data_IF_300880746108
#
_entry.id   IF_300880746108
#
_cell.length_a   1.000
_cell.length_b   1.000
_cell.length_c   1.000
_cell.angle_alpha   90.00
_cell.angle_beta   90.00
_cell.angle_gamma   90.00
#
_symmetry.space_group_name_H-M   'P 1'
#
loop_
_entity.id
_entity.type
_entity.pdbx_description
1 polymer ?
#
# COMPACT_ATOMS: atom_id res chain seq x y z
N UNK A 1 6.57 -10.72 -9.03
CA UNK A 1 6.39 -10.47 -7.41
C UNK A 1 5.13 -10.96 -7.50
N UNK A 2 4.28 -11.33 -6.79
CA UNK A 2 2.58 -11.66 -6.85
C UNK A 2 1.71 -10.80 -5.91
N UNK A 3 0.84 -10.38 -6.94
CA UNK A 3 -0.48 -10.22 -6.52
C UNK A 3 -0.62 -10.02 -4.88
N UNK A 4 -0.57 -8.88 -4.13
CA UNK A 4 -1.09 -8.90 -2.77
C UNK A 4 -2.07 -9.69 -2.70
N UNK A 5 -3.10 -9.36 -3.35
CA UNK A 5 -4.75 -9.73 -3.33
C UNK A 5 -4.59 -10.94 -3.31
N UNK A 6 -4.61 -11.92 -5.16
CA UNK A 6 -4.98 -12.73 -5.70
C UNK A 6 -3.87 -14.23 -5.35
N UNK A 7 -2.34 -13.60 -5.04
CA UNK A 7 -1.48 -14.51 -5.28
C UNK A 7 -0.93 -14.91 -6.23
N UNK A 8 -1.61 -14.71 -7.16
CA UNK A 8 -1.19 -14.69 -8.72
C UNK A 8 0.55 -13.97 -9.50
N UNK A 9 1.27 -14.73 -9.72
CA UNK A 9 2.54 -13.72 -10.08
C UNK A 9 1.86 -12.99 -11.29
N UNK A 10 2.60 -11.14 -11.21
CA UNK A 10 2.49 -10.34 -12.12
C UNK A 10 3.38 -9.47 -12.74
N UNK A 11 3.10 -9.87 -14.29
CA UNK A 11 4.44 -9.84 -15.01
C UNK A 11 4.46 -8.15 -15.81
N UNK A 12 5.59 -7.91 -16.11
CA UNK A 12 5.88 -6.89 -16.31
C UNK A 12 5.02 -6.51 -17.88
N UNK A 13 4.04 -5.19 -17.96
CA UNK A 13 3.65 -5.27 -18.99
C UNK A 13 1.57 -5.42 -19.08
N UNK A 14 2.02 -6.69 -17.60
CA UNK A 14 0.53 -7.21 -17.16
C UNK A 14 0.26 -7.05 -16.17
N UNK A 15 -0.05 -5.50 -15.57
CA UNK A 15 -0.79 -5.17 -14.43
C UNK A 15 -1.00 -4.16 -14.46
N UNK A 16 -2.36 -3.71 -13.26
CA UNK A 16 -2.74 -2.40 -13.18
C UNK A 16 -1.77 -1.97 -11.80
N UNK A 17 -2.17 -0.78 -11.41
CA UNK A 17 -1.85 -0.04 -10.07
C UNK A 17 -3.32 0.21 -9.55
N UNK A 18 -3.43 -0.47 -8.14
CA UNK A 18 -4.55 -0.08 -7.42
C UNK A 18 -4.32 0.74 -6.09
N UNK A 19 -5.50 1.49 -5.83
CA UNK A 19 -5.20 2.19 -4.24
C UNK A 19 -5.67 1.33 -3.29
N UNK A 20 -4.84 0.86 -2.31
CA UNK A 20 -5.11 -0.01 -1.67
C UNK A 20 -6.44 0.38 -0.16
N UNK A 21 -6.78 1.57 -0.14
CA UNK A 21 -7.33 2.40 0.38
C UNK A 21 -8.73 3.12 -1.14
N UNK A 22 -9.45 3.44 -1.04
CA UNK A 22 -10.09 3.57 -2.26
C UNK A 22 -9.87 5.14 -2.60
N UNK A 23 -9.17 5.41 -3.92
CA UNK A 23 -9.29 6.73 -4.39
C UNK A 23 -10.16 8.07 -3.77
N UNK A 24 -11.27 7.82 -4.08
CA UNK A 24 -12.69 8.60 -3.90
C UNK A 24 -12.78 8.75 -1.99
N UNK A 25 -12.05 8.13 -1.61
CA UNK A 25 -11.89 8.57 -0.16
C UNK A 25 -10.37 9.03 0.33
N UNK A 26 -9.58 8.93 -0.49
CA UNK A 26 -8.01 9.32 -0.04
C UNK A 26 -7.67 10.59 -0.73
N UNK A 27 -8.60 11.01 -2.07
CA UNK A 27 -8.52 11.95 -2.72
C UNK A 27 -7.18 12.04 -3.51
N UNK A 28 -6.10 11.18 -3.41
CA UNK A 28 -4.79 11.37 -4.06
C UNK A 28 -4.10 10.32 -4.59
N UNK A 29 -2.81 10.28 -5.07
CA UNK A 29 -1.73 9.00 -5.74
C UNK A 29 -0.68 8.92 -4.97
N UNK A 30 -1.07 9.34 -3.92
CA UNK A 30 0.79 8.89 -3.12
C UNK A 30 0.65 7.35 -2.79
N UNK A 31 2.32 7.61 -3.20
CA UNK A 31 2.90 6.26 -3.44
C UNK A 31 2.58 5.13 -2.20
N UNK A 32 2.33 5.69 -1.20
CA UNK A 32 1.99 5.11 0.51
C UNK A 32 0.71 4.08 0.17
N UNK A 33 -0.52 4.37 -0.53
CA UNK A 33 -1.49 3.65 -0.74
C UNK A 33 -1.51 3.15 -2.29
N UNK A 34 -0.78 3.45 -2.77
CA UNK A 34 -0.45 1.85 -4.59
C UNK A 34 0.43 1.16 -4.03
N UNK A 35 -0.25 -0.07 -4.78
CA UNK A 35 0.58 -1.08 -5.42
C UNK A 35 0.21 -1.49 -6.84
N UNK A 36 1.14 -2.37 -7.24
CA UNK A 36 0.60 -3.19 -8.56
C UNK A 36 0.11 -4.70 -8.24
N UNK A 37 -1.22 -4.64 -9.05
CA UNK A 37 -2.01 -5.87 -8.75
C UNK A 37 -2.30 -6.45 -9.91
N UNK A 38 -2.75 -7.78 -9.85
CA UNK A 38 -3.75 -8.69 -11.05
C UNK A 38 -4.42 -7.50 -11.45
N UNK A 39 -4.72 -7.15 -12.88
CA UNK A 39 -5.65 -6.61 -13.66
C UNK A 39 -7.16 -6.86 -13.50
N UNK A 40 -7.74 -8.51 -12.93
CA UNK A 40 -8.82 -8.65 -12.14
C UNK A 40 -9.56 -7.73 -11.00
N UNK A 41 -8.70 -6.99 -9.91
CA UNK A 41 -8.53 -6.70 -8.69
C UNK A 41 -9.27 -5.41 -8.74
N UNK A 42 -9.39 -4.26 -9.86
CA UNK A 42 -9.79 -3.21 -10.33
C UNK A 42 -11.50 -3.44 -10.76
N UNK A 43 -11.66 -4.76 -10.93
CA UNK A 43 -13.41 -4.94 -11.48
C UNK A 43 -14.14 -5.78 -9.54
N UNK A 44 -12.74 -6.04 -9.21
CA UNK A 44 -13.84 -7.13 -7.67
C UNK A 44 -13.86 -6.22 -6.77
N UNK A 45 -12.19 -5.49 -6.55
CA UNK A 45 -12.33 -4.55 -5.50
C UNK A 45 -13.28 -3.19 -5.64
N UNK A 46 -12.85 -2.92 -6.61
CA UNK A 46 -13.96 -1.56 -7.02
C UNK A 46 -13.27 -0.37 -5.87
N UNK A 47 -13.86 0.43 -4.85
CA UNK A 47 -14.14 1.42 -3.59
C UNK A 47 -14.39 0.64 -2.87
N UNK A 48 -14.37 -0.71 -2.32
CA UNK A 48 -14.54 -1.48 -1.31
C UNK A 48 -13.24 -1.41 -0.68
N UNK A 49 -12.99 -1.66 0.79
CA UNK A 49 -12.32 -1.61 1.75
C UNK A 49 -11.42 -3.19 1.43
N UNK A 50 -9.83 -3.22 1.21
CA UNK A 50 -9.59 -4.87 1.46
C UNK A 50 -9.76 -5.09 3.46
N UNK A 51 -9.93 -6.68 3.47
CA UNK A 51 -9.82 -6.74 5.24
C UNK A 51 -8.34 -6.48 5.54
N UNK A 52 -8.35 -5.37 6.46
CA UNK A 52 -7.11 -4.57 6.84
C UNK A 52 -6.17 -5.96 7.44
N UNK A 53 -6.28 -6.71 8.35
CA UNK A 53 -5.43 -7.72 9.10
C UNK A 53 -4.75 -8.70 7.89
N UNK A 54 -5.32 -8.56 6.94
CA UNK A 54 -4.86 -9.69 5.61
C UNK A 54 -4.17 -9.27 4.94
N UNK A 55 -4.40 -7.95 4.14
CA UNK A 55 -3.59 -7.03 3.15
C UNK A 55 -2.73 -6.31 3.66
N UNK A 56 -2.74 -5.35 4.62
CA UNK A 56 -2.29 -4.47 5.34
C UNK A 56 -0.44 -4.84 5.70
N UNK A 57 -0.54 -6.52 6.19
CA UNK A 57 0.83 -6.69 6.35
C UNK A 57 1.81 -7.18 5.21
N UNK A 58 1.40 -7.33 3.97
CA UNK A 58 1.46 -8.02 2.75
C UNK A 58 1.81 -6.54 2.02
N UNK A 59 0.83 -4.90 1.87
CA UNK A 59 1.16 -4.07 1.11
C UNK A 59 2.49 -3.47 1.79
N UNK A 60 2.36 -3.21 3.64
CA UNK A 60 3.48 -2.96 4.29
C UNK A 60 5.01 -3.59 3.69
N UNK A 61 5.02 -4.82 3.49
CA UNK A 61 6.44 -5.82 3.17
C UNK A 61 6.53 -5.78 2.01
N UNK A 62 6.24 -5.44 0.94
CA UNK A 62 5.98 -4.88 -0.51
C UNK A 62 6.40 -3.47 -0.49
N UNK A 63 6.32 -2.47 -0.08
CA UNK A 63 6.73 -1.72 0.18
C UNK A 63 8.29 -1.10 0.77
N UNK A 64 8.43 -2.05 2.17
CA UNK A 64 9.79 -2.38 2.57
C UNK A 64 10.39 -2.96 1.58
N UNK A 65 10.12 -3.47 1.12
CA UNK A 65 11.43 -4.10 0.01
C UNK A 65 11.43 -3.27 -1.04
N UNK A 66 10.82 -2.14 -1.75
CA UNK A 66 10.41 -1.73 -2.61
C UNK A 66 11.83 -0.09 -2.24
N UNK A 67 11.47 0.30 -0.92
CA UNK A 67 12.34 1.29 -0.54
C UNK A 67 13.46 0.88 -0.64
N UNK A 68 13.70 -0.31 -0.07
CA UNK A 68 15.07 -1.02 0.54
C UNK A 68 15.85 -1.12 -1.14
N UNK A 69 14.95 -1.69 -2.20
CA UNK A 69 15.72 -1.81 -3.04
C UNK A 69 16.37 -0.30 -3.79
N UNK A 70 15.04 0.15 -3.81
CA UNK A 70 15.60 1.69 -4.87
C UNK A 70 16.31 3.01 -3.92
N UNK A 71 16.30 2.92 -2.36
CA UNK A 71 17.56 3.57 -1.87
C UNK A 71 18.93 2.68 -2.14
N UNK A 72 19.08 1.40 -2.05
CA UNK A 72 20.15 0.48 -2.19
C UNK A 72 20.21 0.95 -3.33
N UNK A 73 19.84 1.35 -4.56
CA UNK A 73 20.49 1.34 -5.63
C UNK A 73 21.09 3.11 -5.92
N UNK A 74 21.11 3.84 -4.87
CA UNK A 74 21.57 4.84 -4.46
C UNK A 74 20.09 6.37 -5.83
N UNK A 75 19.42 5.42 -5.50
CA UNK A 75 18.56 6.62 -6.01
C UNK A 75 17.82 7.54 -5.47
N UNK A 76 17.26 8.52 -5.97
CA UNK A 76 16.62 9.83 -4.75
C UNK A 76 16.12 9.91 -4.10
N UNK A 77 16.08 10.56 -2.39
CA UNK A 77 15.11 10.58 -1.53
C UNK A 77 13.91 11.07 -2.08
N UNK A 78 14.09 11.74 -3.05
CA UNK A 78 12.69 13.08 -3.56
C UNK A 78 11.56 12.26 -4.36
N UNK A 79 12.20 10.77 -4.73
CA UNK A 79 11.17 10.18 -5.40
C UNK A 79 10.01 9.13 -4.18
N UNK A 80 10.08 9.19 -2.97
CA UNK A 80 9.68 8.92 -2.02
C UNK A 80 9.03 9.80 -0.93
N UNK A 81 8.91 11.01 -1.13
CA UNK A 81 8.58 11.90 -0.41
C UNK A 81 7.31 11.57 0.29
N UNK A 82 6.27 11.19 -0.21
CA UNK A 82 5.23 10.90 -0.82
C UNK A 82 5.02 9.62 0.83
N UNK A 83 6.04 9.24 1.21
CA UNK A 83 5.96 8.23 2.11
C UNK A 83 6.39 9.09 3.58
N UNK A 84 5.95 10.25 3.59
CA UNK A 84 6.45 11.18 4.73
C UNK A 84 5.21 11.17 5.34
N UNK A 85 3.96 10.93 4.66
CA UNK A 85 2.78 10.78 5.55
C UNK A 85 2.25 9.66 6.27
N UNK A 86 3.20 8.92 6.54
CA UNK A 86 3.94 7.65 7.15
C UNK A 86 4.29 8.33 8.68
N UNK A 87 4.49 9.22 8.79
CA UNK A 87 5.30 9.89 10.21
C UNK A 87 6.99 9.90 9.69
N UNK A 88 7.55 9.31 8.85
CA UNK A 88 8.74 9.07 8.84
C UNK A 88 9.48 9.70 7.74
N UNK A 89 10.88 9.89 7.55
CA UNK A 89 11.35 9.50 6.37
C UNK A 89 11.80 8.53 5.82
N UNK A 90 12.04 8.88 3.91
CA UNK A 90 12.51 7.16 3.12
C UNK A 90 13.73 6.99 4.12
N UNK A 91 14.71 7.82 4.98
CA UNK A 91 16.21 6.96 5.47
C UNK A 91 15.68 6.45 6.63
N UNK A 92 14.58 6.88 7.50
CA UNK A 92 14.42 6.30 8.72
C UNK A 92 13.46 4.75 8.36
N UNK A 93 12.59 4.65 6.98
CA UNK A 93 11.86 3.96 6.74
C UNK A 93 12.69 2.35 6.40
N UNK A 94 13.94 3.02 5.60
CA UNK A 94 14.85 2.36 5.17
C UNK A 94 15.74 1.21 6.19
N UNK A 95 15.57 2.24 7.20
CA UNK A 95 16.51 1.83 8.65
C UNK A 95 15.60 0.76 9.40
N UNK A 96 14.13 0.57 9.63
CA UNK A 96 13.42 0.34 10.25
C UNK A 96 13.17 -0.85 9.85
N UNK A 97 13.23 -2.26 11.10
CA UNK A 97 12.70 -4.03 11.05
C UNK A 97 11.14 -3.69 10.20
N UNK A 98 10.71 -4.57 9.87
CA UNK A 98 9.45 -5.70 9.81
C UNK A 98 8.34 -5.04 10.78
N UNK A 99 8.61 -5.59 12.15
CA UNK A 99 7.50 -4.69 12.83
C UNK A 99 7.70 -3.55 12.90
N UNK A 100 8.60 -2.96 13.09
CA UNK A 100 8.64 -0.82 13.09
C UNK A 100 7.65 -0.78 11.91
N UNK A 101 8.12 -1.18 10.72
CA UNK A 101 7.03 -1.11 9.22
C UNK A 101 6.14 -0.82 9.05
N UNK A 102 5.70 -2.13 10.00
CA UNK A 102 4.20 -2.88 9.58
C UNK A 102 3.22 -1.53 11.00
N UNK A 103 4.16 -1.28 11.92
CA UNK A 103 3.31 -0.53 13.15
C UNK A 103 3.25 0.49 12.45
N UNK A 104 4.17 1.28 11.64
CA UNK A 104 4.02 2.59 11.14
C UNK A 104 2.73 2.47 9.97
N UNK A 105 2.47 1.58 9.46
CA UNK A 105 1.78 1.19 8.53
C UNK A 105 0.04 1.40 9.39
N UNK A 106 -0.24 0.67 10.30
CA UNK A 106 -0.98 0.18 11.25
C UNK A 106 -1.60 1.87 11.91
N UNK A 107 -0.32 3.15 12.64
CA UNK A 107 -0.81 4.06 12.82
C UNK A 107 -1.31 5.07 11.82
N UNK A 108 -0.98 4.37 10.58
CA UNK A 108 -1.76 5.25 9.33
C UNK A 108 -3.04 5.07 8.78
N UNK A 109 -2.98 3.60 8.56
CA UNK A 109 -4.17 2.79 8.32
C UNK A 109 -5.39 2.55 8.93
N UNK A 110 -4.95 2.41 10.06
CA UNK A 110 -6.09 2.32 10.74
C UNK A 110 -7.15 2.75 11.50
N UNK A 111 -6.87 4.10 11.49
CA UNK A 111 -7.69 5.04 12.10
C UNK A 111 -8.31 5.67 10.15
N UNK A 112 -7.82 5.83 9.21
CA UNK A 112 -8.09 5.95 7.88
C UNK A 112 -9.56 5.13 7.43
N UNK A 113 -8.98 3.21 7.62
CA UNK A 113 -9.80 2.66 7.46
C UNK A 113 -11.40 2.47 8.21
N UNK A 114 -11.03 2.80 9.71
CA UNK A 114 -12.05 3.20 10.07
C UNK A 114 -13.41 4.42 9.82
N UNK A 115 -12.58 5.55 9.57
CA UNK A 115 -13.19 6.29 9.07
C UNK A 115 -13.98 6.49 7.62
N UNK A 116 -13.51 5.63 6.64
CA UNK A 116 -13.64 5.17 5.52
C UNK A 116 -15.19 4.36 5.51
N UNK A 117 -14.94 3.44 6.51
CA UNK A 117 -16.31 2.86 6.97
C UNK A 117 -17.67 3.39 7.87
N UNK A 118 -16.57 4.59 8.46
CA UNK A 118 -18.02 5.41 9.03
C UNK A 118 -18.84 6.28 7.98
N UNK A 119 -17.98 6.40 7.02
CA UNK A 119 -18.27 7.14 5.67
C UNK A 119 -19.31 6.37 4.62
N UNK A 120 -19.18 5.31 5.01
CA UNK A 120 -20.26 3.88 4.05
C UNK A 120 -19.37 2.99 3.20
N UNK A 121 -17.78 3.60 3.34
CA UNK A 121 -17.21 2.26 2.15
C UNK A 121 -17.31 0.89 2.82
N UNK A 122 -17.71 -0.04 2.10
CA UNK A 122 -18.21 -1.76 2.37
C UNK A 122 -16.65 -2.61 2.29
N UNK A 123 -16.18 -3.24 3.15
CA UNK A 123 -15.60 -3.96 3.18
C UNK A 123 -15.21 -5.15 2.12
N UNK A 124 -14.07 -5.42 1.55
CA UNK A 124 -14.24 -6.28 0.13
C UNK A 124 -14.71 -7.79 0.62
N UNK A 125 -15.23 -8.49 0.48
CA UNK A 125 -15.58 -10.14 0.36
C UNK A 125 -14.71 -10.70 -0.62
N UNK A 126 -13.41 -11.00 -0.21
CA UNK A 126 -12.78 -11.92 -0.59
C UNK A 126 -12.70 -13.20 -0.80
#
# INVERSE_FOLDING_TARGET
MDCIYTGQEIHIGDYAVDHFLPWSFVAHDQLWNLIPADNSINSSKSDKLPPLDHFLPKLAEEHREAIRIYLGAGKKESALEDFTSLGYTPRDLQQLNRERFLAAYQQTFCPLFQIAQNMGYEVWNV
#
